data_IF_169986949433
#
_entry.id   IF_169986949433
#
_cell.length_a   1.000
_cell.length_b   1.000
_cell.length_c   1.000
_cell.angle_alpha   90.00
_cell.angle_beta   90.00
_cell.angle_gamma   90.00
#
_symmetry.space_group_name_H-M   'P 1'
#
loop_
_entity.id
_entity.type
_entity.pdbx_description
1 polymer ?
#
# COMPACT_ATOMS: atom_id res chain seq x y z
N UNK A 1 28.59 4.50 -41.14
CA UNK A 1 27.16 4.57 -41.15
C UNK A 1 26.44 3.28 -40.85
N UNK A 2 27.51 1.98 -41.30
CA UNK A 2 26.57 0.52 -40.61
C UNK A 2 26.70 0.83 -38.66
N UNK A 3 27.65 1.51 -38.19
CA UNK A 3 27.62 1.04 -36.77
C UNK A 3 26.57 2.02 -36.09
N UNK A 4 26.40 3.51 -36.40
CA UNK A 4 25.51 4.20 -36.19
C UNK A 4 23.81 3.65 -35.64
N UNK A 5 23.34 2.83 -36.65
CA UNK A 5 22.32 2.18 -36.59
C UNK A 5 22.00 1.53 -35.48
N UNK A 6 23.22 0.92 -35.28
CA UNK A 6 22.99 -0.45 -34.13
C UNK A 6 23.01 0.38 -33.14
N UNK A 7 23.84 1.89 -32.45
CA UNK A 7 23.46 2.48 -31.54
C UNK A 7 22.16 2.63 -31.18
N UNK A 8 21.78 3.37 -31.63
CA UNK A 8 20.52 3.43 -31.98
C UNK A 8 19.13 3.07 -31.88
N UNK A 9 19.57 1.77 -32.40
CA UNK A 9 18.32 0.48 -31.69
C UNK A 9 18.92 0.03 -30.29
N UNK A 10 19.90 0.08 -29.88
CA UNK A 10 20.71 -0.57 -28.77
C UNK A 10 19.99 0.95 -27.65
N UNK A 11 19.79 2.07 -27.71
CA UNK A 11 19.35 3.18 -27.21
C UNK A 11 17.57 2.75 -26.53
N UNK A 12 16.86 2.58 -27.63
CA UNK A 12 15.70 2.36 -27.91
C UNK A 12 15.10 0.68 -26.92
N UNK A 13 16.12 -0.15 -26.47
CA UNK A 13 16.16 -1.81 -25.93
C UNK A 13 16.51 -1.23 -24.55
N UNK A 14 16.98 0.21 -23.99
CA UNK A 14 17.22 0.35 -22.37
C UNK A 14 15.98 1.09 -22.21
N UNK A 15 14.98 1.41 -22.57
CA UNK A 15 14.00 1.82 -21.44
C UNK A 15 13.51 0.68 -21.38
N UNK A 16 13.20 0.48 -20.34
CA UNK A 16 12.45 -0.49 -19.58
C UNK A 16 10.56 0.25 -19.84
N UNK A 17 10.29 -0.69 -21.19
CA UNK A 17 8.93 -0.86 -21.14
C UNK A 17 8.64 -1.26 -19.64
N UNK A 18 8.18 0.00 -18.70
CA UNK A 18 7.36 -0.33 -17.12
C UNK A 18 5.92 -1.26 -18.08
N UNK A 19 5.87 -1.95 -17.90
CA UNK A 19 4.61 -3.02 -18.92
C UNK A 19 4.09 -2.61 -17.01
N UNK A 20 2.90 -2.36 -16.92
CA UNK A 20 2.30 -2.43 -15.58
C UNK A 20 2.41 -3.69 -15.87
N UNK A 21 3.35 -4.37 -14.63
CA UNK A 21 3.11 -5.61 -14.14
C UNK A 21 1.47 -5.83 -14.01
N UNK A 22 0.50 -6.62 -14.45
CA UNK A 22 -1.07 -6.90 -14.52
C UNK A 22 -1.53 -6.40 -13.08
N UNK A 23 -1.74 -5.17 -12.25
CA UNK A 23 -1.88 -5.02 -10.92
C UNK A 23 -3.02 -5.38 -10.66
N UNK A 24 -3.22 -6.30 -9.17
CA UNK A 24 -4.48 -6.62 -9.07
C UNK A 24 -4.49 -6.27 -7.70
N UNK A 25 -5.74 -6.14 -6.74
CA UNK A 25 -5.92 -5.86 -5.53
C UNK A 25 -6.98 -7.15 -5.20
N UNK A 26 -6.92 -7.39 -3.89
CA UNK A 26 -8.13 -7.89 -3.22
C UNK A 26 -9.15 -7.12 -2.82
N UNK A 27 -10.58 -8.02 -3.42
CA UNK A 27 -11.80 -7.24 -3.06
C UNK A 27 -12.57 -8.47 -1.87
N UNK A 28 -13.27 -7.96 -0.85
CA UNK A 28 -13.74 -8.37 0.28
C UNK A 28 -14.81 -8.44 0.37
N UNK A 29 -15.66 -9.51 0.19
CA UNK A 29 -17.16 -9.13 0.37
C UNK A 29 -17.28 -9.55 1.97
N UNK A 30 -18.30 -9.15 2.57
CA UNK A 30 -18.92 -9.43 4.05
C UNK A 30 -18.78 -10.69 4.02
N UNK A 31 -17.38 -11.06 5.88
CA UNK A 31 -17.22 -12.47 6.00
C UNK A 31 -15.79 -12.71 5.29
N UNK A 32 -15.01 -12.21 4.08
CA UNK A 32 -13.91 -12.47 4.19
C UNK A 32 -12.55 -11.98 4.49
N UNK A 33 -11.53 -12.66 4.57
CA UNK A 33 -10.83 -11.89 5.22
C UNK A 33 -9.75 -12.88 4.62
N UNK A 34 -7.93 -12.12 4.99
CA UNK A 34 -6.83 -12.67 4.64
C UNK A 34 -6.41 -12.65 5.95
N UNK A 35 -5.57 -13.71 6.49
CA UNK A 35 -4.87 -14.36 7.96
C UNK A 35 -3.71 -14.96 7.94
N UNK A 36 -2.71 -15.65 8.90
CA UNK A 36 -1.90 -16.54 8.97
C UNK A 36 -2.47 -17.13 10.43
N UNK A 37 -2.24 -18.22 10.23
CA UNK A 37 -2.44 -19.55 11.42
C UNK A 37 -0.95 -18.26 12.18
N UNK A 38 -1.51 -18.48 13.65
CA UNK A 38 -0.27 -18.21 14.34
C UNK A 38 0.91 -18.53 14.26
N UNK A 39 2.27 -18.49 14.23
CA UNK A 39 2.71 -17.02 14.43
C UNK A 39 2.54 -15.99 12.79
N UNK A 40 1.50 -14.91 13.17
CA UNK A 40 1.71 -14.63 11.88
C UNK A 40 2.78 -13.20 11.99
N UNK A 41 2.92 -12.44 10.62
CA UNK A 41 3.50 -11.12 10.70
C UNK A 41 3.49 -10.25 11.83
N UNK A 42 2.78 -10.98 13.06
CA UNK A 42 2.51 -9.55 13.95
C UNK A 42 3.83 -9.07 14.67
N UNK A 43 3.24 -7.67 14.34
CA UNK A 43 4.56 -6.90 14.41
C UNK A 43 4.74 -6.10 15.92
N UNK A 44 5.65 -6.52 17.00
CA UNK A 44 5.91 -6.64 18.40
C UNK A 44 6.56 -4.63 18.50
N UNK A 45 6.18 -3.88 17.72
CA UNK A 45 7.02 -2.73 18.12
C UNK A 45 5.86 -1.58 18.43
N UNK A 46 6.16 -0.87 19.65
CA UNK A 46 4.87 0.26 19.77
C UNK A 46 5.39 1.29 20.25
N UNK A 47 6.79 1.91 19.52
CA UNK A 47 7.21 2.87 19.61
C UNK A 47 7.15 3.34 18.22
N UNK A 48 8.20 3.21 17.35
CA UNK A 48 8.26 4.26 15.64
C UNK A 48 7.97 2.88 14.77
N UNK A 49 6.63 3.16 13.88
CA UNK A 49 6.02 2.51 12.91
C UNK A 49 5.39 2.89 12.54
N UNK A 50 5.23 2.29 10.79
CA UNK A 50 4.38 3.10 9.85
C UNK A 50 3.20 1.12 9.38
N UNK A 51 2.13 1.58 9.47
CA UNK A 51 1.66 0.42 8.69
C UNK A 51 0.64 0.86 7.44
N UNK A 52 0.74 1.15 6.38
CA UNK A 52 0.20 1.53 5.23
C UNK A 52 -0.66 0.59 4.05
N UNK A 53 -1.60 1.03 3.21
CA UNK A 53 -2.56 0.76 2.47
C UNK A 53 -2.94 1.24 2.16
N UNK A 54 -3.48 0.88 0.48
CA UNK A 54 -4.83 1.30 -0.42
C UNK A 54 -6.44 0.91 -0.04
N UNK A 55 -7.05 1.24 0.17
CA UNK A 55 -8.60 1.02 0.43
C UNK A 55 -9.39 1.20 -0.10
N UNK A 56 -10.62 0.61 -0.59
CA UNK A 56 -11.92 1.60 -1.33
C UNK A 56 -12.90 0.72 -0.77
N UNK A 57 -13.93 0.82 0.29
CA UNK A 57 -14.86 0.86 0.53
C UNK A 57 -15.83 0.92 -0.51
N UNK A 58 -16.51 -0.36 -0.42
CA UNK A 58 -17.72 0.12 -1.53
C UNK A 58 -18.90 0.00 -1.19
N UNK A 59 -19.60 0.86 0.28
CA UNK A 59 -20.98 1.86 0.57
C UNK A 59 -21.23 0.66 1.55
N UNK A 60 -21.22 -0.49 1.31
CA UNK A 60 -22.53 -1.31 2.51
C UNK A 60 -21.66 -1.48 3.59
N UNK A 61 -22.71 -2.39 4.71
CA UNK A 61 -22.99 -2.23 5.29
C UNK A 61 -22.03 -1.73 6.49
N UNK A 62 -22.96 -0.20 6.08
CA UNK A 62 -22.64 0.73 6.86
C UNK A 62 -22.72 1.00 8.57
N UNK A 63 -23.95 0.12 9.36
CA UNK A 63 -24.35 -0.52 10.20
C UNK A 63 -23.58 -1.03 11.35
N UNK A 64 -22.18 -1.59 10.22
CA UNK A 64 -21.16 -2.54 11.49
C UNK A 64 -19.81 -1.34 11.50
N UNK A 65 -18.99 -2.09 12.50
CA UNK A 65 -17.83 -1.68 12.34
C UNK A 65 -17.55 -2.77 10.97
N UNK A 66 -16.05 -1.76 10.54
CA UNK A 66 -15.43 -3.01 9.12
C UNK A 66 -13.74 -2.80 9.65
N UNK A 67 -13.24 -3.59 9.84
CA UNK A 67 -11.43 -4.05 10.44
C UNK A 67 -11.07 -4.24 8.65
N UNK A 68 -9.94 -2.88 8.64
CA UNK A 68 -8.88 -2.63 7.65
C UNK A 68 -7.99 -3.82 8.04
N UNK A 69 -7.47 -3.67 8.80
CA UNK A 69 -6.17 -4.92 9.58
C UNK A 69 -6.27 -5.09 11.31
N UNK A 70 -5.90 -5.78 11.47
CA UNK A 70 -5.59 -6.02 13.07
C UNK A 70 -4.04 -6.69 13.50
N UNK A 71 -3.61 -6.01 14.01
CA UNK A 71 -2.15 -6.50 14.72
C UNK A 71 -2.51 -6.52 16.08
N UNK A 72 -2.83 -7.63 16.74
CA UNK A 72 -2.71 -8.21 18.44
C UNK A 72 -4.03 -8.42 18.86
N UNK A 73 -4.78 -7.90 19.81
CA UNK A 73 -6.12 -8.33 20.19
C UNK A 73 -6.96 -7.32 20.70
N UNK A 74 -7.98 -6.73 20.46
CA UNK A 74 -8.69 -5.25 20.55
C UNK A 74 -9.15 -5.10 21.58
N UNK A 75 -8.85 -5.97 22.58
CA UNK A 75 -9.48 -5.60 24.48
C UNK A 75 -8.18 -5.91 25.10
N UNK A 76 -6.92 -6.46 24.57
CA UNK A 76 -5.30 -6.47 25.89
C UNK A 76 -4.35 -5.72 25.27
N UNK A 77 -3.93 -5.89 23.95
CA UNK A 77 -3.19 -5.76 23.31
C UNK A 77 -2.81 -5.65 22.24
N UNK A 78 -2.04 -4.38 21.28
CA UNK A 78 -1.73 -4.25 20.34
C UNK A 78 -2.78 -3.28 19.80
N UNK A 79 -2.75 -3.41 18.32
CA UNK A 79 -3.46 -1.95 17.29
C UNK A 79 -3.96 -2.68 15.64
N UNK A 80 -4.97 -1.59 15.55
CA UNK A 80 -5.76 -1.37 14.26
C UNK A 80 -6.15 -0.21 13.71
N UNK A 81 -6.90 -0.19 12.16
CA UNK A 81 -7.69 1.06 11.48
C UNK A 81 -8.88 -0.05 11.15
N UNK A 82 -9.78 0.70 11.54
CA UNK A 82 -11.35 0.19 11.20
C UNK A 82 -11.73 1.58 10.75
N UNK A 83 -13.32 1.19 9.81
CA UNK A 83 -14.61 2.55 10.02
C UNK A 83 -15.27 1.76 11.27
N UNK A 84 -16.00 3.03 12.13
CA UNK A 84 -17.13 3.07 12.66
C UNK A 84 -18.34 2.89 12.40
N UNK A 85 -19.04 2.07 12.53
CA UNK A 85 -20.55 1.94 12.42
C UNK A 85 -21.33 3.18 12.42
N UNK A 86 -22.11 3.09 11.57
CA UNK A 86 -23.09 4.61 11.34
C UNK A 86 -22.60 5.61 10.98
N UNK A 87 -21.53 6.20 11.63
CA UNK A 87 -20.82 7.66 11.05
C UNK A 87 -19.68 6.93 10.00
N UNK A 88 -19.47 6.37 9.54
CA UNK A 88 -17.91 5.98 8.44
C UNK A 88 -16.99 6.78 9.36
N UNK A 89 -16.57 7.13 10.20
CA UNK A 89 -15.32 7.72 10.91
C UNK A 89 -14.31 6.31 10.84
N UNK A 90 -12.99 6.98 10.22
CA UNK A 90 -11.86 5.82 10.35
C UNK A 90 -11.31 6.15 11.86
N UNK A 91 -11.54 5.20 12.59
CA UNK A 91 -11.05 4.90 13.97
C UNK A 91 -9.22 4.27 13.76
N UNK A 92 -8.73 4.64 15.31
CA UNK A 92 -7.26 3.70 15.32
C UNK A 92 -7.74 3.34 16.92
N UNK A 93 -7.48 2.18 17.10
CA UNK A 93 -7.77 1.30 18.14
C UNK A 93 -6.36 0.72 18.77
N UNK A 94 -5.67 1.09 19.60
CA UNK A 94 -5.05 0.25 20.69
C UNK A 94 -5.79 -0.38 21.75
N UNK A 95 -5.37 -1.80 21.71
CA UNK A 95 -6.29 -2.66 22.23
C UNK A 95 -6.10 -2.86 23.99
N UNK A 96 -7.42 -2.49 24.33
CA UNK A 96 -7.54 -2.32 26.17
C UNK A 96 -7.22 -0.61 26.41
N UNK A 97 -6.50 0.04 25.51
CA UNK A 97 -6.03 1.09 25.94
C UNK A 97 -6.88 2.52 25.05
N UNK A 98 -7.02 2.47 23.99
CA UNK A 98 -7.69 3.88 22.79
C UNK A 98 -8.47 3.06 22.36
N UNK A 99 -9.55 3.66 21.75
CA UNK A 99 -10.58 3.92 20.61
C UNK A 99 -10.83 5.20 20.25
N UNK A 100 -9.94 5.99 19.31
CA UNK A 100 -10.09 7.15 18.72
C UNK A 100 -10.40 7.63 17.43
N UNK A 101 -11.58 8.40 17.32
CA UNK A 101 -11.56 9.09 15.99
C UNK A 101 -10.91 9.92 15.25
N UNK A 102 -10.27 9.89 14.28
CA UNK A 102 -9.26 10.67 13.38
C UNK A 102 -9.55 11.83 13.07
N UNK A 103 -11.47 11.73 12.98
CA UNK A 103 -11.49 13.09 12.55
C UNK A 103 -11.82 12.99 10.46
N UNK A 104 -11.24 11.46 10.11
CA UNK A 104 -12.04 11.43 8.91
C UNK A 104 -13.16 10.59 8.81
N UNK A 105 -13.87 10.71 7.45
CA UNK A 105 -14.85 9.70 7.52
C UNK A 105 -14.12 8.79 5.87
N UNK A 106 -13.98 7.82 5.98
CA UNK A 106 -14.30 7.31 4.87
C UNK A 106 -14.88 7.20 3.73
N UNK A 107 -15.17 7.89 2.43
CA UNK A 107 -15.70 8.23 1.13
C UNK A 107 -15.97 6.60 1.00
N UNK A 108 -17.01 6.09 0.36
CA UNK A 108 -17.72 5.51 0.14
C UNK A 108 -16.94 5.32 -1.74
N UNK A 109 -16.48 3.78 -2.51
CA UNK A 109 -16.29 3.87 -3.77
C UNK A 109 -14.94 4.83 -4.43
N UNK A 110 -14.45 5.24 -3.28
CA UNK A 110 -13.37 6.60 -3.61
C UNK A 110 -12.07 5.42 -3.15
N UNK A 111 -10.87 5.66 -4.28
CA UNK A 111 -9.91 5.10 -3.81
C UNK A 111 -9.01 5.95 -2.59
N UNK A 112 -8.81 5.95 -1.27
CA UNK A 112 -8.17 6.15 -0.39
C UNK A 112 -6.89 5.68 0.31
N UNK A 113 -5.80 6.42 0.17
CA UNK A 113 -4.30 5.41 1.16
C UNK A 113 -4.49 5.90 2.10
N UNK A 114 -4.37 4.85 3.37
CA UNK A 114 -4.01 5.11 4.46
C UNK A 114 -3.02 4.62 5.37
N UNK A 115 -1.97 5.61 5.91
CA UNK A 115 -1.34 5.45 6.98
C UNK A 115 -1.25 5.62 8.35
N UNK A 116 -1.00 5.02 9.22
CA UNK A 116 -1.11 4.73 10.56
C UNK A 116 0.44 5.01 11.00
N UNK A 117 0.90 6.12 11.34
CA UNK A 117 2.27 6.53 11.40
C UNK A 117 2.34 6.75 12.99
N UNK A 118 3.14 6.08 13.73
CA UNK A 118 3.63 6.41 15.20
C UNK A 118 5.18 6.83 15.42
N UNK A 119 5.36 7.99 15.64
CA UNK A 119 6.31 8.53 16.07
C UNK A 119 6.87 9.22 16.63
N UNK A 120 7.73 8.76 17.59
CA UNK A 120 8.49 9.56 19.01
C UNK A 120 7.04 9.83 20.00
N UNK A 121 6.26 8.96 20.45
CA UNK A 121 4.96 8.53 20.92
C UNK A 121 4.02 9.24 20.64
N UNK A 122 3.95 9.93 19.36
CA UNK A 122 2.91 10.36 18.97
C UNK A 122 1.92 9.74 17.53
N UNK A 123 0.67 8.95 17.35
CA UNK A 123 0.08 8.40 16.76
C UNK A 123 -0.42 9.50 15.64
N UNK A 124 -0.65 9.74 14.63
CA UNK A 124 -1.31 9.77 13.41
C UNK A 124 -0.97 9.31 12.57
N UNK A 125 -2.77 9.04 12.00
CA UNK A 125 -2.67 8.75 10.87
C UNK A 125 -3.29 9.64 9.42
N UNK A 126 -2.36 9.34 8.28
CA UNK A 126 -2.40 9.93 7.36
C UNK A 126 -3.21 9.33 6.13
N UNK A 127 -4.30 10.28 5.59
CA UNK A 127 -5.13 9.92 4.55
C UNK A 127 -4.71 10.21 3.30
N UNK A 128 -4.46 9.85 1.93
CA UNK A 128 -3.96 10.50 0.89
C UNK A 128 -2.53 11.14 1.36
N UNK A 129 -1.77 11.11 1.98
CA UNK A 129 -0.27 11.51 2.70
C UNK A 129 -0.90 13.37 3.37
N UNK A 130 -2.46 13.43 3.56
CA UNK A 130 -2.62 14.69 4.74
C UNK A 130 -2.78 14.12 5.89
N UNK A 131 -2.23 14.45 7.17
CA UNK A 131 -2.56 14.37 7.81
C UNK A 131 -3.92 14.44 8.65
N UNK A 132 -4.77 13.24 9.81
CA UNK A 132 -5.26 13.42 10.29
C UNK A 132 -5.46 14.67 11.02
N UNK A 133 -6.96 15.28 11.69
CA UNK A 133 -7.00 16.37 12.22
C UNK A 133 -6.96 15.89 13.97
N UNK A 134 -7.05 14.45 14.29
CA UNK A 134 -7.16 14.21 15.56
C UNK A 134 -5.49 13.05 15.30
N UNK A 135 -4.91 12.99 16.55
CA UNK A 135 -3.62 12.37 16.78
C UNK A 135 -3.80 11.91 18.56
N UNK A 136 -3.08 11.05 19.06
CA UNK A 136 -3.16 10.28 20.23
C UNK A 136 -1.82 10.27 20.61
N UNK A 137 -1.13 10.74 22.22
CA UNK A 137 0.17 10.15 22.49
C UNK A 137 0.24 8.87 23.33
N UNK A 138 -1.04 7.97 23.49
CA UNK A 138 -1.35 6.87 24.44
C UNK A 138 -0.46 5.84 23.35
N UNK A 139 0.23 5.07 24.20
CA UNK A 139 1.43 3.57 23.87
C UNK A 139 0.14 2.49 23.67
N UNK A 140 0.22 1.59 22.47
CA UNK A 140 -0.36 0.91 22.17
C UNK A 140 0.55 -0.54 23.61
N UNK A 141 -0.01 -1.57 24.24
CA UNK A 141 0.28 -2.44 24.73
C UNK A 141 1.13 -3.61 23.95
N UNK A 142 1.86 -4.02 24.12
CA UNK A 142 2.96 -4.67 23.34
C UNK A 142 2.09 -6.36 22.50
N UNK A 143 2.01 -6.37 21.09
CA UNK A 143 1.39 -7.89 20.56
C UNK A 143 2.36 -8.53 21.20
N UNK A 144 1.51 -9.98 21.27
CA UNK A 144 2.76 -11.29 21.66
C UNK A 144 2.70 -12.26 20.27
N UNK A 145 3.34 -12.95 19.81
CA UNK A 145 3.66 -14.11 18.78
C UNK A 145 2.08 -14.23 18.54
N UNK A 146 1.93 -14.89 19.41
CA UNK A 146 0.46 -16.00 19.65
C UNK A 146 -0.40 -15.33 19.64
N UNK A 147 -0.75 -14.01 19.18
CA UNK A 147 -1.92 -12.82 18.63
C UNK A 147 -2.42 -12.94 17.40
N UNK A 148 -3.49 -12.81 17.07
CA UNK A 148 -3.54 -12.59 15.29
C UNK A 148 -3.31 -11.37 14.77
N UNK A 149 -3.39 -11.95 13.42
CA UNK A 149 -2.89 -11.12 12.08
C UNK A 149 -3.64 -11.04 11.27
N UNK A 150 -4.56 -10.05 11.08
CA UNK A 150 -5.52 -10.11 9.97
C UNK A 150 -5.93 -8.78 9.04
N UNK A 151 -6.17 -9.14 7.86
CA UNK A 151 -6.30 -7.88 7.19
C UNK A 151 -7.77 -8.28 6.40
N UNK A 152 -8.55 -6.96 6.18
CA UNK A 152 -10.24 -7.05 6.14
C UNK A 152 -11.07 -7.26 7.10
N UNK A 153 -10.45 -8.09 8.28
CA UNK A 153 -11.66 -8.41 9.72
C UNK A 153 -10.95 -9.16 10.87
N UNK A 154 -11.99 -8.78 11.34
CA UNK A 154 -11.73 -9.02 12.94
C UNK A 154 -12.86 -10.00 13.20
N UNK A 155 -12.69 -11.34 14.07
CA UNK A 155 -13.96 -11.61 14.70
C UNK A 155 -15.25 -12.30 13.46
N UNK A 156 -16.02 -13.02 14.28
CA UNK A 156 -17.02 -13.73 13.50
C UNK A 156 -18.05 -12.74 12.60
N UNK A 157 -17.63 -11.24 12.28
CA UNK A 157 -18.99 -10.91 11.76
C UNK A 157 -18.17 -9.18 10.64
N UNK A 158 -17.15 -9.06 11.39
CA UNK A 158 -16.66 -7.18 11.14
C UNK A 158 -15.35 -7.21 10.03
N UNK A 159 -15.81 -7.92 8.94
CA UNK A 159 -14.99 -7.63 7.26
C UNK A 159 -15.02 -6.15 6.83
N UNK A 160 -13.87 -5.86 6.07
CA UNK A 160 -14.30 -4.87 5.35
C UNK A 160 -14.70 -5.45 3.87
N UNK A 161 -15.89 -4.55 3.43
CA UNK A 161 -16.19 -4.68 2.35
C UNK A 161 -15.47 -3.62 1.09
N UNK A 162 -14.75 -4.45 0.12
CA UNK A 162 -14.45 -3.05 -1.31
C UNK A 162 -12.54 -3.98 -1.02
N UNK A 163 -11.99 -3.01 -1.52
CA UNK A 163 -10.95 -3.56 -2.19
C UNK A 163 -9.62 -3.19 -0.93
N UNK A 164 -8.57 -3.88 -0.73
CA UNK A 164 -7.42 -3.01 0.01
C UNK A 164 -6.53 -4.41 -1.14
N UNK A 165 -5.25 -3.35 -1.48
CA UNK A 165 -3.82 -3.34 -2.08
C UNK A 165 -2.85 -2.91 -1.52
N UNK A 166 -1.46 -3.10 -1.96
CA UNK A 166 -0.05 -2.52 -1.51
C UNK A 166 -0.29 -2.33 0.20
N UNK A 167 -0.48 -3.22 0.80
CA UNK A 167 -0.24 -3.79 2.24
C UNK A 167 0.70 -3.65 2.99
N UNK A 168 1.78 -2.33 3.97
CA UNK A 168 2.71 -2.43 4.34
C UNK A 168 3.24 -2.52 5.96
N UNK A 169 3.91 -3.01 6.07
CA UNK A 169 4.42 -2.23 7.98
C UNK A 169 5.80 -2.45 7.60
N UNK A 170 6.29 -1.09 8.52
CA UNK A 170 7.50 -0.39 8.52
C UNK A 170 7.77 -0.12 10.19
N UNK A 171 9.34 -0.77 10.52
CA UNK A 171 9.60 -0.24 11.46
C UNK A 171 9.98 1.16 12.32
N UNK A 172 10.11 1.64 11.25
CA UNK A 172 10.54 3.28 11.25
C UNK A 172 8.91 4.37 10.94
N UNK A 173 8.99 5.26 11.18
CA UNK A 173 7.87 6.34 11.36
C UNK A 173 8.00 6.81 10.11
N UNK A 174 7.48 6.53 8.83
CA UNK A 174 7.74 7.51 7.06
C UNK A 174 7.42 8.72 7.35
N UNK A 175 7.61 9.40 7.00
CA UNK A 175 7.54 10.90 6.70
C UNK A 175 6.38 11.10 5.76
N UNK A 176 5.75 12.27 5.59
CA UNK A 176 4.55 12.30 5.03
C UNK A 176 5.44 12.89 3.81
N UNK A 177 6.56 13.01 3.29
CA UNK A 177 6.84 13.11 1.85
C UNK A 177 7.04 11.87 0.87
N UNK A 178 8.07 11.04 2.31
CA UNK A 178 8.10 9.30 1.86
C UNK A 178 6.80 8.84 1.68
N UNK A 179 5.21 9.14 1.98
CA UNK A 179 4.32 8.40 2.03
C UNK A 179 3.69 9.04 0.80
N UNK A 180 3.77 10.55 0.31
CA UNK A 180 3.46 10.97 -0.78
C UNK A 180 4.22 10.42 -2.15
N UNK A 181 5.40 10.28 -2.39
CA UNK A 181 6.27 9.92 -3.36
C UNK A 181 6.12 8.36 -3.23
N UNK A 182 5.88 7.34 -2.47
CA UNK A 182 5.59 5.66 -2.27
C UNK A 182 4.72 5.30 -2.48
N UNK A 183 3.09 5.63 -2.04
CA UNK A 183 1.87 5.52 -1.90
C UNK A 183 1.32 4.16 -3.29
N UNK A 184 1.61 5.30 -4.51
CA UNK A 184 1.25 4.16 -5.94
C UNK A 184 2.50 3.44 -6.18
N UNK A 185 3.99 3.88 -5.47
CA UNK A 185 5.20 2.78 -6.32
C UNK A 185 5.32 1.32 -5.91
N UNK A 186 5.76 0.39 -6.38
CA UNK A 186 6.28 -0.56 -5.72
C UNK A 186 7.73 -0.57 -5.29
N UNK A 187 7.29 -1.11 -4.07
CA UNK A 187 8.61 -0.78 -3.00
C UNK A 187 9.84 -1.55 -3.58
N UNK A 188 10.81 -1.21 -3.98
CA UNK A 188 12.25 -1.08 -4.07
C UNK A 188 13.21 -0.83 -3.41
N UNK A 189 14.39 -1.78 -3.79
CA UNK A 189 16.05 -0.67 -3.31
C UNK A 189 15.83 0.30 -2.92
N UNK A 190 15.52 1.53 -3.60
CA UNK A 190 15.74 2.71 -3.57
C UNK A 190 14.96 3.70 -2.71
N UNK A 191 13.73 3.28 -2.09
CA UNK A 191 13.04 3.61 -0.86
C UNK A 191 13.57 3.90 0.02
N UNK A 192 13.30 5.15 0.53
CA UNK A 192 14.83 5.82 1.29
C UNK A 192 14.53 4.96 3.21
N UNK A 193 13.38 4.33 3.46
CA UNK A 193 13.53 3.52 4.72
C UNK A 193 13.10 2.19 4.61
N UNK A 194 13.71 1.51 3.14
CA UNK A 194 13.85 0.16 2.59
C UNK A 194 14.46 -0.84 4.21
N UNK A 195 15.50 -0.20 4.84
CA UNK A 195 15.95 -1.21 5.75
C UNK A 195 14.91 -0.95 7.09
N UNK A 196 14.15 -0.76 6.78
CA UNK A 196 13.02 -1.12 7.93
C UNK A 196 11.75 -1.44 7.61
N UNK A 197 11.37 -2.00 6.30
CA UNK A 197 10.62 -2.96 5.98
C UNK A 197 10.13 -4.26 6.83
N UNK A 198 9.46 -4.45 7.33
CA UNK A 198 9.24 -5.55 8.06
C UNK A 198 7.97 -6.42 7.14
N UNK A 199 7.07 -6.47 6.22
CA UNK A 199 6.70 -6.75 5.18
C UNK A 199 5.88 -6.06 4.24
N UNK A 200 5.53 -6.40 3.38
CA UNK A 200 5.04 -5.54 2.13
C UNK A 200 4.35 -7.04 1.32
N UNK A 201 2.68 -6.70 1.00
CA UNK A 201 2.39 -7.96 0.43
C UNK A 201 1.81 -6.57 -0.86
N UNK A 202 2.48 -6.95 -2.03
CA UNK A 202 1.50 -5.69 -3.07
C UNK A 202 0.41 -6.39 -3.59
N UNK A 203 -0.51 -7.88 -3.43
CA UNK A 203 -1.30 -8.24 -3.80
C UNK A 203 -1.48 -8.27 -5.61
N UNK A 204 -0.30 -8.63 -5.96
CA UNK A 204 -0.54 -8.58 -7.67
C UNK A 204 -0.20 -10.35 -8.11
N UNK A 205 -0.45 -11.51 -7.10
CA UNK A 205 -1.01 -12.41 -7.37
C UNK A 205 -1.98 -12.84 -8.57
N UNK A 206 -2.64 -11.85 -8.60
CA UNK A 206 -3.61 -12.17 -9.42
C UNK A 206 -4.72 -13.32 -9.48
N UNK A 207 -4.32 -14.71 -8.51
CA UNK A 207 -4.84 -15.80 -8.68
C UNK A 207 -4.41 -16.74 -7.24
N UNK A 208 -5.11 -18.34 -6.77
CA UNK A 208 -4.33 -18.82 -6.00
C UNK A 208 -4.84 -18.37 -4.69
N UNK A 209 -4.12 -19.15 -3.56
CA UNK A 209 -5.08 -18.87 -1.99
C UNK A 209 -4.29 -18.21 -1.15
N UNK A 210 -3.30 -17.64 -2.09
CA UNK A 210 -1.95 -17.02 -0.66
C UNK A 210 -1.73 -15.41 -1.07
N UNK A 211 -1.21 -14.39 -0.38
CA UNK A 211 -0.66 -13.55 -1.02
C UNK A 211 0.48 -13.48 -0.02
N UNK A 212 1.98 -13.06 -0.89
CA UNK A 212 2.97 -13.21 -0.03
C UNK A 212 4.07 -11.76 0.05
N UNK A 213 4.49 -12.14 1.35
CA UNK A 213 5.30 -10.78 1.24
C UNK A 213 6.33 -10.59 0.46
N UNK A 214 6.82 -9.51 0.18
CA UNK A 214 7.88 -9.66 -1.07
C UNK A 214 8.95 -8.22 -0.01
N UNK A 215 10.25 -9.26 -0.38
CA UNK A 215 11.28 -8.09 0.69
C UNK A 215 10.57 -8.48 2.79
N UNK A 216 11.62 -7.00 3.03
CA UNK A 216 11.37 -7.01 4.20
C UNK A 216 11.80 -8.26 5.21
N UNK A 217 12.01 -7.79 6.78
CA UNK A 217 12.61 -8.87 7.78
C UNK A 217 11.54 -10.06 8.04
N UNK A 218 10.73 -10.27 7.76
CA UNK A 218 9.58 -10.84 8.14
C UNK A 218 8.65 -11.43 7.15
N UNK A 219 9.30 -11.78 6.25
CA UNK A 219 8.06 -12.27 5.01
C UNK A 219 7.32 -13.83 5.03
N UNK A 220 6.35 -13.57 5.76
CA UNK A 220 4.91 -15.00 6.16
C UNK A 220 3.89 -14.51 4.80
N UNK A 221 3.73 -15.32 4.10
CA UNK A 221 2.36 -15.61 3.41
C UNK A 221 1.21 -15.72 4.25
N UNK A 222 0.06 -15.04 3.58
CA UNK A 222 -0.88 -14.36 4.52
C UNK A 222 -2.13 -15.50 3.62
N UNK A 223 -3.07 -16.37 3.98
CA UNK A 223 -3.83 -17.34 3.47
C UNK A 223 -5.16 -16.77 3.41
N UNK A 224 -5.78 -17.01 2.48
CA UNK A 224 -6.55 -16.18 1.97
C UNK A 224 -8.09 -17.12 2.63
N UNK A 225 -8.95 -16.67 3.13
CA UNK A 225 -10.00 -17.18 3.82
C UNK A 225 -9.66 -17.84 5.36
N UNK A 226 -10.53 -18.98 5.25
CA UNK A 226 -10.33 -20.05 6.72
C UNK A 226 -9.66 -21.32 6.64
N UNK A 227 -9.39 -21.96 5.30
CA UNK A 227 -9.11 -22.65 4.78
C UNK A 227 -7.52 -22.80 3.76
N UNK A 228 -6.41 -23.78 3.12
CA UNK A 228 -5.50 -23.79 2.43
C UNK A 228 -6.52 -23.67 1.30
N UNK A 229 -7.59 -24.03 1.04
CA UNK A 229 -8.31 -24.30 -0.47
C UNK A 229 -9.19 -23.47 -0.31
N UNK A 230 -10.00 -23.42 -1.56
CA UNK A 230 -11.13 -22.11 -1.76
C UNK A 230 -12.10 -22.63 -1.11
N UNK A 231 -12.43 -21.50 -0.41
CA UNK A 231 -13.82 -21.45 0.73
C UNK A 231 -14.57 -20.12 0.35
N UNK A 232 -15.92 -20.25 1.17
CA UNK A 232 -16.73 -19.05 0.72
C UNK A 232 -15.92 -17.76 1.75
N UNK A 233 -15.07 -17.86 2.75
CA UNK A 233 -14.30 -16.69 3.50
C UNK A 233 -13.37 -16.00 2.16
N UNK A 234 -13.06 -16.64 1.47
CA UNK A 234 -12.13 -15.76 0.54
C UNK A 234 -12.33 -14.89 -0.38
N UNK A 235 -11.65 -13.92 -0.25
CA UNK A 235 -11.62 -12.90 -1.00
C UNK A 235 -10.82 -12.77 -2.17
N UNK A 236 -11.60 -12.08 -3.48
CA UNK A 236 -11.39 -12.26 -4.89
C UNK A 236 -10.49 -11.10 -5.22
N UNK A 237 -9.68 -11.77 -6.06
CA UNK A 237 -8.60 -10.94 -6.97
C UNK A 237 -9.42 -10.57 -7.92
N UNK A 238 -9.12 -9.30 -8.08
CA UNK A 238 -9.53 -8.44 -8.82
C UNK A 238 -8.53 -7.74 -9.37
N UNK A 239 -8.76 -6.37 -10.51
CA UNK A 239 -7.68 -5.52 -11.54
C UNK A 239 -7.82 -4.31 -10.37
N UNK A 240 -6.51 -4.34 -9.92
CA UNK A 240 -6.61 -2.73 -9.23
C UNK A 240 -6.74 -1.92 -10.01
N UNK A 241 -7.81 -0.93 -9.34
CA UNK A 241 -7.85 1.07 -10.16
C UNK A 241 -7.56 1.28 -9.22
N UNK A 242 -6.50 1.37 -8.49
CA UNK A 242 -6.07 2.38 -7.58
C UNK A 242 -4.76 3.46 -8.57
N UNK A 243 -4.75 4.73 -8.10
CA UNK A 243 -3.86 5.59 -8.45
C UNK A 243 -2.64 4.82 -8.72
N UNK A 244 -1.87 4.73 -9.79
CA UNK A 244 -0.73 4.82 -9.67
C UNK A 244 0.01 6.03 -10.39
N UNK A 245 1.24 6.49 -9.78
CA UNK A 245 2.03 7.65 -10.49
C UNK A 245 2.00 7.53 -11.98
N UNK A 246 1.43 8.47 -12.54
CA UNK A 246 1.32 8.80 -13.98
C UNK A 246 2.75 9.53 -14.34
N UNK A 247 3.70 9.00 -15.08
CA UNK A 247 4.82 9.93 -15.59
C UNK A 247 4.12 11.33 -15.71
N UNK A 248 4.70 12.64 -14.83
CA UNK A 248 3.79 13.85 -14.89
C UNK A 248 4.57 14.49 -16.11
N UNK A 249 4.20 15.31 -16.62
CA UNK A 249 4.29 15.84 -18.01
C UNK A 249 6.16 16.16 -18.50
N UNK A 250 6.73 16.10 -17.58
CA UNK A 250 8.19 16.49 -17.24
C UNK A 250 9.09 15.32 -17.97
N UNK A 251 7.97 14.04 -17.85
CA UNK A 251 8.90 12.68 -18.39
C UNK A 251 8.67 12.90 -19.94
N UNK A 252 7.52 12.84 -20.45
CA UNK A 252 6.80 13.05 -22.02
C UNK A 252 7.85 14.52 -22.44
N UNK A 253 7.79 15.48 -21.78
CA UNK A 253 8.93 16.82 -21.94
C UNK A 253 10.12 16.36 -22.26
N UNK A 254 10.80 15.23 -21.52
CA UNK A 254 12.35 15.07 -21.75
C UNK A 254 12.04 14.32 -23.31
N UNK A 255 11.10 13.07 -22.85
CA UNK A 255 11.09 12.50 -24.20
C UNK A 255 11.10 13.48 -25.65
N UNK A 256 9.91 14.82 -25.64
CA UNK A 256 10.08 15.51 -26.55
C UNK A 256 11.22 16.31 -26.84
N UNK A 257 11.87 16.67 -25.86
CA UNK A 257 12.98 17.45 -26.73
C UNK A 257 14.60 16.52 -26.70
N UNK A 258 14.20 15.29 -26.18
CA UNK A 258 15.56 14.02 -26.87
C UNK A 258 15.07 13.66 -28.42
N UNK A 259 14.14 14.11 -28.79
CA UNK A 259 13.68 13.61 -29.84
C UNK A 259 13.92 14.76 -30.77
N UNK A 260 13.60 15.90 -30.43
CA UNK A 260 13.25 17.68 -31.14
C UNK A 260 15.35 17.80 -31.24
N UNK A 261 15.85 17.53 -30.13
CA UNK A 261 17.24 16.90 -30.47
C UNK A 261 18.14 16.58 -31.38
N UNK A 262 17.36 14.91 -31.50
CA UNK A 262 17.89 13.99 -32.28
C UNK A 262 17.47 14.70 -33.67
N UNK A 263 15.98 15.18 -33.91
CA UNK A 263 16.06 16.19 -35.16
C UNK A 263 16.79 17.33 -35.73
N UNK A 264 17.50 17.96 -34.78
CA UNK A 264 18.61 18.72 -35.11
C UNK A 264 19.12 18.83 -35.70
N UNK A 265 20.18 16.90 -35.31
CA UNK A 265 21.47 16.81 -35.48
C UNK A 265 21.52 16.38 -36.97
N UNK A 266 20.66 16.04 -37.73
CA UNK A 266 20.37 15.31 -39.47
C UNK A 266 20.62 16.54 -40.19
N UNK A 267 20.62 17.80 -40.54
CA UNK A 267 20.64 18.98 -40.96
C UNK A 267 22.15 19.29 -41.03
N UNK A 268 22.96 18.59 -42.07
CA UNK A 268 24.14 19.47 -42.41
C UNK A 268 24.05 20.79 -42.83
N UNK A 269 24.83 21.81 -41.74
CA UNK A 269 25.21 22.88 -42.41
C UNK A 269 26.21 22.78 -43.55
N UNK A 270 25.52 23.06 -44.69
CA UNK A 270 26.05 23.57 -45.97
C UNK A 270 27.24 24.60 -45.85
N UNK A 271 28.47 24.46 -45.24
CA UNK A 271 29.15 25.57 -45.35
C UNK A 271 29.89 26.30 -46.84
N UNK A 272 28.72 26.98 -47.32
CA UNK A 272 29.07 27.81 -48.66
C UNK A 272 30.55 28.66 -48.45
N UNK A 273 31.26 28.05 -49.11
CA UNK A 273 33.18 28.50 -49.08
C UNK A 273 32.47 29.61 -50.82
N UNK A 274 32.44 30.98 -50.56
CA UNK A 274 32.82 32.03 -51.19
C UNK A 274 34.17 31.90 -51.95
N UNK A 275 34.21 32.46 -53.15
CA UNK A 275 35.63 32.26 -54.19
C UNK A 275 36.73 32.71 -53.27
#
# INVERSE_FOLDING_TARGET
MKYIYSFILAVLLLFPIISSAQNFALNFTPTQYISSSPPGPVMLLTNNFTIECWVRWDGTNSAVDKYIFFNGNTSIRGYSLYIKANTQSIQMLYGGVIDLATGVTLPANTPTHLALVRNAGITTLYVNGTAAPNTTTASPNVPIGTDGFSIGYFGSSVSFPGQIDNFRMWGAPLSAATINAWMGLSVITTHPDIASLIANYPMNEGSGQTTVSVGGSNPVSLTLGSTPTTDANDPTWVQSTFPVPTVTEWGLLLMGVLLMALAWWKFPVTRHQQA
#
